data_IF_771643304386
#
_entry.id   IF_771643304386
#
_cell.length_a   1.000
_cell.length_b   1.000
_cell.length_c   1.000
_cell.angle_alpha   90.00
_cell.angle_beta   90.00
_cell.angle_gamma   90.00
#
_symmetry.space_group_name_H-M   'P 1'
#
loop_
_entity.id
_entity.type
_entity.pdbx_description
1 polymer ?
#
# COMPACT_ATOMS: atom_id res chain seq x y z
N UNK A 1 19.86 6.49 1.12
CA UNK A 1 20.86 5.45 1.00
C UNK A 1 20.68 5.12 -0.27
N UNK A 2 21.06 5.43 -1.68
CA UNK A 2 20.78 4.72 -2.48
C UNK A 2 22.18 4.82 -3.29
N UNK A 3 22.74 3.68 -3.81
CA UNK A 3 24.26 3.55 -4.63
C UNK A 3 23.82 3.96 -6.14
N UNK A 4 24.64 5.08 -6.71
CA UNK A 4 25.19 5.29 -8.18
C UNK A 4 25.35 4.55 -8.85
N UNK A 5 24.44 3.77 -9.81
CA UNK A 5 25.41 2.68 -10.82
C UNK A 5 25.33 3.13 -11.88
N UNK A 6 26.58 2.38 -12.64
CA UNK A 6 27.15 3.37 -13.60
C UNK A 6 27.22 1.67 -14.75
N UNK A 7 27.42 1.59 -16.07
CA UNK A 7 27.70 0.73 -16.84
C UNK A 7 29.48 0.58 -17.04
N UNK A 8 30.06 -0.51 -17.32
CA UNK A 8 31.08 -0.58 -16.97
C UNK A 8 31.77 0.19 -17.92
N UNK A 9 33.04 0.78 -18.28
CA UNK A 9 33.72 1.34 -19.43
C UNK A 9 34.58 0.28 -20.04
N UNK A 10 34.79 -0.54 -19.33
CA UNK A 10 36.08 -1.63 -19.99
C UNK A 10 34.65 -2.79 -21.27
N UNK A 11 33.67 -2.65 -20.59
CA UNK A 11 32.69 -3.28 -21.91
C UNK A 11 32.46 -2.22 -22.62
N UNK A 12 31.97 -0.93 -22.45
CA UNK A 12 31.37 0.08 -23.70
C UNK A 12 33.08 -0.02 -24.91
N UNK A 13 34.38 0.05 -24.28
CA UNK A 13 35.39 0.23 -25.22
C UNK A 13 35.89 -1.04 -26.19
N UNK A 14 35.48 -2.28 -24.90
CA UNK A 14 35.72 -3.86 -25.93
C UNK A 14 34.82 -3.60 -27.25
N UNK A 15 33.73 -3.60 -26.40
CA UNK A 15 32.32 -3.33 -27.98
C UNK A 15 32.75 -2.10 -28.96
N UNK A 16 33.30 -1.18 -28.81
CA UNK A 16 33.51 -0.09 -29.86
C UNK A 16 34.97 -0.35 -30.65
N UNK A 17 35.88 -1.28 -29.78
CA UNK A 17 36.88 -1.93 -30.52
C UNK A 17 36.38 -2.98 -31.66
N UNK A 18 35.50 -3.50 -31.31
CA UNK A 18 35.43 -4.77 -32.37
C UNK A 18 34.09 -4.20 -33.00
N UNK A 19 33.45 -3.11 -32.81
CA UNK A 19 32.89 -2.37 -34.22
C UNK A 19 34.08 -1.60 -35.07
N UNK A 20 35.16 -1.29 -34.69
CA UNK A 20 36.04 -0.31 -35.42
C UNK A 20 36.84 -1.68 -35.84
N UNK A 21 36.88 -2.81 -35.96
CA UNK A 21 37.99 -3.96 -36.54
C UNK A 21 36.91 -4.20 -37.83
N UNK A 22 38.10 -4.24 -39.25
CA UNK A 22 37.98 -4.50 -40.37
C UNK A 22 37.44 -6.33 -40.41
N UNK A 23 37.72 -6.75 -40.06
CA UNK A 23 37.95 -8.60 -40.26
C UNK A 23 36.62 -8.49 -39.30
N UNK A 24 35.60 -9.23 -39.77
CA UNK A 24 34.50 -10.16 -39.29
C UNK A 24 34.42 -11.24 -39.07
N UNK A 25 35.28 -11.97 -38.20
CA UNK A 25 35.06 -13.63 -38.39
C UNK A 25 34.28 -13.69 -37.46
N UNK A 26 33.74 -14.88 -37.55
CA UNK A 26 32.09 -15.59 -36.96
C UNK A 26 32.27 -15.17 -35.41
N UNK A 27 33.81 -15.88 -34.86
CA UNK A 27 33.96 -15.69 -33.26
C UNK A 27 33.86 -14.35 -33.03
N UNK A 28 34.32 -13.01 -33.59
CA UNK A 28 34.14 -11.85 -33.10
C UNK A 28 32.76 -11.23 -32.90
N UNK A 29 32.17 -11.92 -34.32
CA UNK A 29 30.61 -11.40 -34.24
C UNK A 29 29.62 -11.84 -32.88
N UNK A 30 30.07 -13.40 -32.78
CA UNK A 30 29.54 -13.57 -31.35
C UNK A 30 30.14 -12.95 -30.24
N UNK A 31 31.06 -12.89 -29.73
CA UNK A 31 31.74 -11.74 -29.28
C UNK A 31 31.04 -10.41 -28.57
N UNK A 32 31.10 -9.70 -30.07
CA UNK A 32 30.27 -8.42 -30.33
C UNK A 32 28.71 -8.65 -29.42
N UNK A 33 28.03 -9.92 -29.98
CA UNK A 33 26.66 -9.71 -29.92
C UNK A 33 26.70 -10.40 -27.87
N UNK A 34 27.54 -11.09 -27.55
CA UNK A 34 27.58 -11.15 -26.22
C UNK A 34 27.67 -10.17 -25.02
N UNK A 35 28.72 -9.54 -25.53
CA UNK A 35 28.90 -7.83 -24.95
C UNK A 35 27.90 -7.21 -25.50
N UNK A 36 27.16 -6.95 -26.20
CA UNK A 36 26.21 -6.09 -26.03
C UNK A 36 24.73 -6.78 -25.73
N UNK A 37 24.48 -7.79 -25.54
CA UNK A 37 23.49 -8.36 -24.52
C UNK A 37 23.52 -8.14 -22.76
N UNK A 38 24.84 -7.81 -22.43
CA UNK A 38 25.81 -7.43 -20.74
C UNK A 38 25.63 -6.10 -20.84
N UNK A 39 25.59 -5.39 -22.48
CA UNK A 39 25.79 -3.67 -21.91
C UNK A 39 24.13 -3.47 -21.65
N UNK A 40 22.95 -4.04 -22.76
CA UNK A 40 21.59 -4.26 -22.38
C UNK A 40 21.09 -4.50 -21.20
N UNK A 41 21.32 -5.67 -20.80
CA UNK A 41 21.25 -6.14 -19.32
C UNK A 41 21.55 -4.90 -18.21
N UNK A 42 22.99 -4.97 -18.28
CA UNK A 42 23.36 -4.02 -17.23
C UNK A 42 22.53 -2.58 -17.16
N UNK A 43 22.01 -2.18 -18.26
CA UNK A 43 21.22 -0.33 -18.49
C UNK A 43 19.78 -1.02 -17.81
N UNK A 44 19.19 -2.02 -18.50
CA UNK A 44 17.43 -2.62 -17.77
C UNK A 44 18.18 -2.65 -16.45
N UNK A 45 18.75 -3.01 -16.05
CA UNK A 45 18.93 -3.06 -14.14
C UNK A 45 18.93 -2.05 -13.54
N UNK A 46 20.34 -1.07 -14.08
CA UNK A 46 20.46 0.60 -13.86
C UNK A 46 18.86 1.14 -13.42
N UNK A 47 18.55 1.06 -15.11
CA UNK A 47 16.66 1.64 -15.18
C UNK A 47 15.52 0.82 -14.17
N UNK A 48 15.39 -0.50 -13.98
CA UNK A 48 15.01 -1.19 -13.12
C UNK A 48 14.65 -0.40 -11.52
N UNK A 49 16.47 -0.13 -11.38
CA UNK A 49 16.83 0.18 -10.02
C UNK A 49 15.95 1.95 -9.72
N UNK A 50 16.46 2.52 -10.61
CA UNK A 50 15.74 4.26 -11.00
C UNK A 50 14.04 3.58 -10.76
N UNK A 51 13.48 3.28 -11.27
CA UNK A 51 11.99 2.87 -11.56
C UNK A 51 11.79 2.71 -9.85
N UNK A 52 12.55 1.64 -9.60
CA UNK A 52 12.26 1.31 -7.98
C UNK A 52 12.38 1.97 -6.63
N UNK A 53 13.33 3.38 -7.05
CA UNK A 53 13.84 4.36 -6.17
C UNK A 53 12.27 5.46 -6.30
N UNK A 54 11.78 5.63 -7.49
CA UNK A 54 10.61 6.42 -8.00
C UNK A 54 9.62 5.93 -7.51
N UNK A 55 9.47 4.54 -7.80
CA UNK A 55 8.18 4.63 -7.37
C UNK A 55 7.85 4.28 -5.58
N UNK A 56 9.46 3.86 -5.16
CA UNK A 56 8.92 4.25 -3.67
C UNK A 56 9.29 5.79 -3.09
N UNK A 57 9.37 6.80 -3.47
CA UNK A 57 9.54 8.27 -3.57
C UNK A 57 8.14 8.36 -3.81
N UNK A 58 7.88 8.24 -4.85
CA UNK A 58 5.87 9.36 -4.65
C UNK A 58 5.03 8.36 -4.19
N UNK A 59 5.45 7.33 -3.73
CA UNK A 59 4.22 6.00 -2.66
C UNK A 59 4.78 6.94 -1.34
N UNK A 60 6.14 7.08 -0.59
CA UNK A 60 5.79 7.85 0.27
C UNK A 60 5.66 9.48 0.31
N UNK A 61 5.78 10.23 -0.70
CA UNK A 61 5.32 11.30 -0.85
C UNK A 61 3.41 11.39 -0.98
N UNK A 62 3.36 11.13 -1.59
CA UNK A 62 1.73 10.19 -1.29
C UNK A 62 1.50 9.81 0.33
N UNK A 63 1.62 9.02 1.06
CA UNK A 63 1.40 8.56 2.20
C UNK A 63 1.78 9.88 3.09
N UNK A 64 3.16 10.73 2.85
CA UNK A 64 3.31 11.97 3.97
C UNK A 64 1.86 12.98 3.81
N UNK A 65 1.49 12.90 2.14
CA UNK A 65 0.67 14.17 2.18
C UNK A 65 -1.07 13.76 2.68
N UNK A 66 -1.18 12.61 2.77
CA UNK A 66 -2.53 12.04 3.25
C UNK A 66 -2.25 12.04 4.69
N UNK A 67 -1.16 11.86 5.24
CA UNK A 67 -1.15 12.06 6.74
C UNK A 67 -0.54 13.18 7.46
N UNK A 68 -0.64 14.01 6.59
CA UNK A 68 0.25 15.07 6.94
C UNK A 68 -0.01 15.70 8.18
N UNK A 69 -1.17 15.78 8.75
CA UNK A 69 -1.28 16.04 10.38
C UNK A 69 -0.76 15.16 11.16
N UNK A 70 -0.29 13.93 10.70
CA UNK A 70 0.29 12.98 11.94
C UNK A 70 2.00 13.33 12.02
N UNK A 71 2.64 13.47 10.06
CA UNK A 71 3.84 13.74 9.94
C UNK A 71 4.49 15.67 10.70
N UNK A 72 3.69 16.33 10.71
CA UNK A 72 3.89 17.57 11.04
C UNK A 72 4.00 17.15 12.87
N UNK A 73 3.37 16.65 13.47
CA UNK A 73 3.25 16.77 14.76
C UNK A 73 3.47 15.55 16.17
N UNK A 74 3.34 14.11 15.09
CA UNK A 74 3.63 12.88 16.00
C UNK A 74 2.54 12.07 16.42
N UNK A 75 1.64 13.09 16.60
CA UNK A 75 0.79 12.39 17.07
C UNK A 75 -0.62 11.42 16.30
N UNK A 76 -0.23 10.12 17.76
CA UNK A 76 -0.70 8.73 16.66
C UNK A 76 -2.58 9.31 16.38
N UNK A 77 -3.08 9.93 17.49
CA UNK A 77 -4.73 9.97 16.74
C UNK A 77 -4.76 10.78 15.68
N UNK A 78 -4.22 11.79 15.63
CA UNK A 78 -4.46 12.51 14.33
C UNK A 78 -3.89 10.88 12.83
N UNK A 79 -3.41 10.23 13.09
CA UNK A 79 -3.77 8.95 11.57
C UNK A 79 -5.09 8.77 10.93
N UNK A 80 -5.46 9.42 10.16
CA UNK A 80 -6.10 9.17 9.22
C UNK A 80 -6.55 7.72 8.70
N UNK A 81 -7.29 7.01 8.66
CA UNK A 81 -7.74 5.54 8.10
C UNK A 81 -7.27 5.78 6.61
N UNK A 82 -6.07 5.11 6.25
CA UNK A 82 -5.91 5.17 4.85
C UNK A 82 -5.32 3.65 4.61
N UNK A 83 -6.27 2.83 3.32
CA UNK A 83 -5.69 1.84 2.95
C UNK A 83 -4.96 2.04 1.77
N UNK A 84 -4.54 0.49 1.21
CA UNK A 84 -3.68 0.33 0.20
C UNK A 84 -4.35 1.21 -1.01
N UNK A 85 -5.27 0.93 -1.34
CA UNK A 85 -6.27 1.66 -2.89
C UNK A 85 -6.15 3.08 -2.99
N UNK A 86 -6.05 3.79 -1.67
CA UNK A 86 -5.45 5.28 -1.28
C UNK A 86 -4.73 5.79 -1.92
N UNK A 87 -3.54 5.16 -1.81
CA UNK A 87 -2.24 5.68 -2.43
C UNK A 87 -2.09 4.99 -3.92
N UNK A 88 -2.44 3.77 -4.24
CA UNK A 88 -2.05 2.91 -5.34
C UNK A 88 -2.79 3.94 -6.04
N UNK A 89 -4.24 4.83 -6.09
CA UNK A 89 -5.04 5.61 -7.01
C UNK A 89 -4.16 6.62 -7.31
N UNK A 90 -4.17 7.35 -5.75
CA UNK A 90 -2.95 8.99 -5.68
C UNK A 90 -2.00 8.79 -7.19
N UNK A 91 -1.03 7.44 -6.69
CA UNK A 91 0.21 7.50 -7.78
C UNK A 91 0.08 6.62 -8.86
N UNK A 92 -1.33 6.35 -9.23
CA UNK A 92 -2.04 5.36 -10.37
C UNK A 92 -0.37 3.97 -10.64
N UNK A 93 -0.65 3.63 -9.23
CA UNK A 93 0.07 2.00 -9.10
C UNK A 93 -0.70 1.11 -9.08
N UNK A 94 -0.37 -0.51 -9.23
CA UNK A 94 -1.34 -1.28 -8.68
C UNK A 94 -1.23 -1.64 -7.05
N UNK A 95 -2.15 -2.01 -6.85
CA UNK A 95 -1.85 -2.18 -5.14
C UNK A 95 -1.17 -3.19 -4.74
N UNK A 96 -1.04 -4.31 -5.41
CA UNK A 96 0.41 -5.26 -5.23
C UNK A 96 1.61 -4.46 -5.04
N UNK A 97 2.15 -3.23 -5.88
CA UNK A 97 3.23 -2.28 -5.98
C UNK A 97 3.37 -1.78 -4.71
N UNK A 98 1.80 -1.06 -4.24
CA UNK A 98 2.20 -0.80 -3.09
C UNK A 98 2.19 -1.40 -1.71
N UNK A 99 1.66 -2.05 -2.14
CA UNK A 99 1.91 -3.78 -0.77
C UNK A 99 3.12 -3.66 -0.60
N UNK A 100 4.34 -4.26 -1.67
CA UNK A 100 5.50 -4.40 -1.75
C UNK A 100 6.29 -3.62 -0.96
N UNK A 101 6.13 -2.19 -1.32
CA UNK A 101 6.81 -1.13 -0.96
C UNK A 101 6.45 -1.24 0.94
N UNK A 102 5.06 -1.02 0.98
CA UNK A 102 5.09 -0.91 2.53
C UNK A 102 4.89 -2.18 3.43
N UNK A 103 5.48 -3.15 2.46
CA UNK A 103 5.36 -4.02 3.82
C UNK A 103 6.99 -4.66 4.02
N UNK A 104 7.90 -3.75 3.25
CA UNK A 104 9.36 -4.28 3.89
C UNK A 104 10.16 -2.77 3.23
N UNK A 105 9.92 -1.51 3.81
CA UNK A 105 10.15 -0.45 3.76
C UNK A 105 10.19 0.39 4.79
N UNK A 106 10.93 0.99 5.73
CA UNK A 106 11.24 2.20 6.44
C UNK A 106 11.15 3.08 6.68
N UNK A 107 10.37 4.07 6.93
CA UNK A 107 11.14 5.51 7.15
C UNK A 107 11.46 5.89 8.29
N UNK A 108 12.25 6.96 8.28
CA UNK A 108 12.75 7.40 9.33
C UNK A 108 12.16 8.80 9.71
N UNK A 109 11.95 9.12 10.48
CA UNK A 109 10.93 10.20 11.06
C UNK A 109 11.41 11.07 12.18
N UNK A 110 11.07 12.29 12.75
CA UNK A 110 11.87 12.64 13.53
C UNK A 110 10.84 12.42 15.39
N UNK A 111 10.03 10.83 14.91
CA UNK A 111 9.29 10.61 16.13
C UNK A 111 9.69 8.55 15.96
N UNK A 112 11.35 8.37 15.44
CA UNK A 112 11.69 7.42 15.04
C UNK A 112 10.95 6.77 13.68
N UNK A 113 12.21 5.21 13.34
CA UNK A 113 11.98 5.11 12.20
C UNK A 113 10.61 3.66 12.58
N UNK A 114 9.47 3.86 11.60
CA UNK A 114 8.33 3.09 11.23
C UNK A 114 8.33 2.79 10.09
N UNK A 115 8.02 1.03 10.12
CA UNK A 115 7.63 0.05 8.99
C UNK A 115 6.27 1.00 8.51
N UNK A 116 6.80 1.25 7.11
CA UNK A 116 5.45 2.01 6.07
C UNK A 116 4.32 1.17 6.07
N UNK A 117 3.96 0.28 6.45
CA UNK A 117 3.16 -0.68 6.49
C UNK A 117 2.03 0.00 7.67
N UNK A 118 2.28 0.61 8.90
CA UNK A 118 1.87 0.91 9.79
C UNK A 118 0.93 2.03 9.99
N UNK A 119 1.15 2.94 8.99
CA UNK A 119 0.26 3.88 8.15
C UNK A 119 -0.89 3.55 7.84
N UNK A 120 -0.87 2.31 7.02
CA UNK A 120 -2.26 1.91 6.59
C UNK A 120 -3.10 1.34 7.97
N UNK A 121 -4.62 1.16 7.73
CA UNK A 121 -5.32 0.34 8.32
C UNK A 121 -5.72 -0.85 7.79
N UNK A 122 -6.77 -1.54 8.59
CA UNK A 122 -7.21 -3.03 7.60
C UNK A 122 -7.98 -2.66 6.73
N UNK A 123 -8.52 -3.47 5.80
CA UNK A 123 -9.48 -3.20 4.88
C UNK A 123 -10.31 -4.54 4.83
N UNK A 124 -11.28 -4.09 4.14
CA UNK A 124 -12.18 -5.28 3.27
C UNK A 124 -13.04 -4.66 2.18
N UNK A 125 -13.51 -5.76 1.87
CA UNK A 125 -14.28 -5.59 0.31
C UNK A 125 -15.58 -4.91 0.57
N UNK A 126 -15.90 -4.08 -0.10
CA UNK A 126 -17.64 -3.66 -0.16
C UNK A 126 -18.42 -5.26 -1.65
N UNK A 127 -19.58 -4.80 -1.20
CA UNK A 127 -20.22 -5.58 -2.54
C UNK A 127 -19.98 -5.09 -3.77
N UNK A 128 -19.22 -3.60 -4.27
CA UNK A 128 -18.95 -3.26 -5.07
C UNK A 128 -17.30 -3.94 -5.51
N UNK A 129 -16.84 -4.27 -4.40
CA UNK A 129 -15.69 -4.75 -4.66
C UNK A 129 -14.31 -3.99 -4.37
N UNK A 130 -15.19 -2.70 -3.92
CA UNK A 130 -13.59 -1.80 -3.35
C UNK A 130 -13.36 -2.16 -1.80
N UNK A 131 -12.21 -2.06 -1.86
CA UNK A 131 -11.65 -1.42 -0.46
C UNK A 131 -11.96 -0.92 0.60
N UNK A 132 -12.61 -0.78 1.45
CA UNK A 132 -12.68 0.07 2.10
C UNK A 132 -12.03 -0.55 3.77
N UNK A 133 -11.82 0.67 4.41
CA UNK A 133 -11.22 0.72 5.79
C UNK A 133 -11.98 0.10 7.07
N UNK A 134 -11.40 -0.82 8.08
CA UNK A 134 -11.87 -1.27 8.78
C UNK A 134 -12.30 -0.41 9.90
N UNK A 135 -11.63 0.76 10.28
CA UNK A 135 -12.17 1.81 10.78
C UNK A 135 -13.66 2.87 10.40
N UNK A 136 -13.76 2.95 9.46
CA UNK A 136 -14.77 3.23 8.37
C UNK A 136 -16.04 2.25 9.00
N UNK A 137 -16.05 1.21 8.73
CA UNK A 137 -17.16 0.33 9.28
C UNK A 137 -17.58 0.53 10.72
N UNK A 138 -16.27 0.68 11.72
CA UNK A 138 -16.47 0.57 13.12
C UNK A 138 -17.73 1.76 13.24
N UNK A 139 -17.32 2.68 12.73
CA UNK A 139 -17.92 4.47 12.67
C UNK A 139 -19.39 4.21 11.90
N UNK A 140 -19.38 3.65 11.17
CA UNK A 140 -20.89 2.90 10.83
C UNK A 140 -21.81 2.58 11.52
N UNK A 141 -20.80 1.44 12.11
CA UNK A 141 -21.90 0.25 13.22
C UNK A 141 -21.56 1.65 14.20
N UNK A 142 -20.93 1.97 14.76
CA UNK A 142 -21.24 3.05 16.30
C UNK A 142 -22.68 3.90 15.76
N UNK A 143 -22.36 4.42 14.68
CA UNK A 143 -23.30 5.50 14.39
C UNK A 143 -25.06 4.36 14.24
N UNK A 144 -24.91 3.67 13.98
CA UNK A 144 -26.28 2.92 13.74
C UNK A 144 -26.65 2.29 15.70
N UNK A 145 -25.73 1.82 16.09
CA UNK A 145 -25.87 1.60 17.55
C UNK A 145 -26.45 2.90 18.57
N UNK A 146 -25.94 4.31 17.82
CA UNK A 146 -26.33 5.23 18.55
C UNK A 146 -27.57 5.96 18.38
N UNK A 147 -28.20 5.63 16.88
CA UNK A 147 -29.44 5.47 16.41
C UNK A 147 -30.32 4.77 16.84
N UNK A 148 -29.91 3.81 17.48
CA UNK A 148 -31.34 2.50 17.76
C UNK A 148 -32.23 3.46 18.51
N UNK A 149 -33.16 2.46 18.34
CA UNK A 149 -34.14 2.68 18.98
C UNK A 149 -34.07 1.60 20.32
N UNK A 150 -33.89 2.85 22.11
CA UNK A 150 -33.57 1.79 22.98
C UNK A 150 -34.25 1.15 23.70
N UNK A 151 -35.35 1.36 23.36
CA UNK A 151 -36.95 0.53 23.89
C UNK A 151 -36.97 -0.93 23.42
N UNK A 152 -35.82 -1.26 22.03
CA UNK A 152 -36.07 -2.63 20.75
C UNK A 152 -34.39 -2.27 20.10
N UNK A 153 -33.71 -2.42 21.01
CA UNK A 153 -32.03 -2.48 20.30
C UNK A 153 -31.76 -3.65 19.15
N UNK A 154 -31.04 -3.12 18.38
CA UNK A 154 -30.49 -4.04 17.45
C UNK A 154 -29.97 -4.84 18.23
N UNK A 155 -30.19 -6.22 17.74
CA UNK A 155 -29.36 -7.29 17.49
C UNK A 155 -28.07 -7.01 16.36
N UNK A 156 -26.73 -7.80 16.52
CA UNK A 156 -25.48 -7.89 15.94
C UNK A 156 -26.58 -8.73 14.71
N UNK A 157 -27.37 -9.61 14.01
CA UNK A 157 -27.79 -10.14 13.18
C UNK A 157 -28.32 -8.89 12.41
N UNK A 158 -29.22 -7.76 12.76
CA UNK A 158 -29.94 -7.04 12.43
C UNK A 158 -28.89 -5.67 11.73
N UNK A 159 -28.07 -5.61 12.77
CA UNK A 159 -26.97 -4.72 12.60
C UNK A 159 -26.38 -5.13 11.32
N UNK A 160 -25.75 -6.61 10.92
CA UNK A 160 -25.50 -6.99 9.97
C UNK A 160 -25.84 -6.91 8.38
N UNK A 161 -27.27 -7.16 8.75
CA UNK A 161 -28.22 -6.72 7.60
C UNK A 161 -28.04 -5.55 7.20
N UNK A 162 -28.28 -4.19 8.22
CA UNK A 162 -28.35 -2.85 7.70
C UNK A 162 -27.25 -1.98 7.72
N UNK A 163 -25.85 -2.85 7.63
CA UNK A 163 -24.65 -2.91 7.30
C UNK A 163 -24.26 -3.38 5.72
N UNK A 164 -25.38 -4.59 5.44
CA UNK A 164 -24.91 -5.17 4.22
C UNK A 164 -25.98 -4.04 3.30
N UNK A 165 -26.95 -3.19 3.37
CA UNK A 165 -27.70 -2.82 2.81
C UNK A 165 -26.76 -1.26 2.75
N UNK A 166 -25.88 -0.91 3.21
CA UNK A 166 -24.93 0.17 3.11
C UNK A 166 -23.99 -0.11 2.46
N UNK A 167 -24.00 -1.52 1.54
CA UNK A 167 -22.89 -2.14 0.64
C UNK A 167 -21.86 -2.76 1.05
N UNK A 168 -21.99 -3.07 2.72
CA UNK A 168 -20.62 -3.58 3.84
C UNK A 168 -21.31 -5.18 3.64
N UNK A 169 -20.90 -5.82 3.20
CA UNK A 169 -21.40 -7.18 3.04
C UNK A 169 -20.25 -8.17 4.55
N UNK A 170 -20.76 -8.17 5.53
CA UNK A 170 -20.10 -8.47 6.99
C UNK A 170 -21.06 -9.56 7.73
N UNK A 171 -20.25 -10.32 7.94
CA UNK A 171 -20.82 -11.68 8.62
C UNK A 171 -20.94 -11.30 10.56
N UNK A 172 -22.55 -11.30 10.90
CA UNK A 172 -22.96 -11.38 11.96
C UNK A 172 -21.37 -11.63 13.14
N UNK A 173 -20.70 -12.27 12.74
CA UNK A 173 -19.74 -12.56 14.11
C UNK A 173 -18.19 -11.53 13.84
N UNK A 174 -17.94 -11.29 12.75
CA UNK A 174 -17.71 -10.00 12.50
C UNK A 174 -18.15 -8.56 13.31
N UNK A 175 -19.57 -8.00 13.19
CA UNK A 175 -20.31 -7.38 13.57
C UNK A 175 -19.88 -7.39 14.73
N UNK A 176 -20.24 -8.60 15.55
CA UNK A 176 -20.14 -8.98 17.06
C UNK A 176 -18.43 -8.10 17.31
N UNK A 177 -17.55 -8.76 17.01
CA UNK A 177 -16.17 -8.67 17.45
C UNK A 177 -15.96 -7.06 17.06
N UNK A 178 -16.27 -6.35 15.90
CA UNK A 178 -16.37 -4.68 15.72
C UNK A 178 -16.49 -4.35 16.64
N UNK A 179 -18.06 -4.34 17.41
CA UNK A 179 -18.73 -3.50 18.59
C UNK A 179 -17.91 -4.52 20.00
N UNK A 180 -17.88 -5.40 20.27
CA UNK A 180 -16.64 -5.88 21.12
C UNK A 180 -15.40 -4.81 21.44
N UNK A 181 -14.89 -4.44 20.36
CA UNK A 181 -13.85 -3.57 20.13
C UNK A 181 -14.08 -2.18 20.24
N UNK A 182 -15.14 -1.74 20.01
CA UNK A 182 -15.89 -0.73 20.61
C UNK A 182 -16.73 -0.52 21.70
N UNK A 183 -16.28 -1.41 23.11
CA UNK A 183 -16.78 -1.51 23.92
C UNK A 183 -18.28 -0.88 24.03
N UNK A 184 -19.08 -1.43 23.14
CA UNK A 184 -20.59 -1.54 23.60
C UNK A 184 -21.02 -2.73 23.21
N UNK A 185 -21.80 -2.71 24.07
CA UNK A 185 -22.48 -4.19 24.83
C UNK A 185 -23.44 -4.50 23.74
N UNK A 186 -23.68 -5.97 24.22
CA UNK A 186 -24.70 -6.56 23.22
C UNK A 186 -26.41 -5.68 23.47
N UNK A 187 -27.12 -6.53 22.42
CA UNK A 187 -27.98 -5.50 22.28
C UNK A 187 -29.40 -5.63 23.43
N UNK A 188 -29.76 -6.81 24.57
CA UNK A 188 -30.32 -7.65 25.77
C UNK A 188 -29.54 -5.63 26.47
N UNK A 189 -28.59 -5.95 26.79
CA UNK A 189 -27.75 -4.58 27.71
C UNK A 189 -27.69 -3.03 27.22
N UNK A 190 -28.36 -2.74 26.53
CA UNK A 190 -28.66 -1.35 25.39
C UNK A 190 -30.34 -1.55 25.55
N UNK A 191 -30.96 -1.93 26.24
CA UNK A 191 -32.29 -1.86 26.52
C UNK A 191 -32.73 -0.79 27.04
N UNK A 192 -33.48 0.26 26.91
CA UNK A 192 -33.75 0.93 28.07
C UNK A 192 -35.22 0.87 27.98
N UNK A 193 -35.64 1.05 29.39
CA UNK A 193 -37.51 1.20 29.21
C UNK A 193 -38.07 2.48 29.29
#
# INVERSE_FOLDING_TARGET
NSPELHISSEYQNLLKSYQESSSKNQSQKEAVFFVKQKLDAAKWFIDAVIQRQHTLYVTMNAIMNYQKAYFLTGDEQKLRPMILKDIAEAVKMDISTISRVANSKYVDTPYGTKLIKQFFSESMKNDQGDEVSTKEIKKILHNLIEQENKSKPLADGKLAELLLKKGYPIARRTVAKYREQLDLPVARLRKIF
#
